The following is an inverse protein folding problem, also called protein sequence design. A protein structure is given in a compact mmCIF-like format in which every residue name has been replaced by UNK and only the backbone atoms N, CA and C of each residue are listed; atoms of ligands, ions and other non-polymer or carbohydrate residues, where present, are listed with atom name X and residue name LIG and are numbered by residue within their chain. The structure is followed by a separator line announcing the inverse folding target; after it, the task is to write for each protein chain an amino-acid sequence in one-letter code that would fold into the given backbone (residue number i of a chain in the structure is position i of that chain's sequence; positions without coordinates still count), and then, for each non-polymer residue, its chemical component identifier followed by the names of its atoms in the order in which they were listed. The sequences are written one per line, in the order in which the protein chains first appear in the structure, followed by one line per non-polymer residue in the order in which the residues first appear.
data_IF_911748936632
#
_entry.id   IF_911748936632
#
_cell.length_a   1.000
_cell.length_b   1.000
_cell.length_c   1.000
_cell.angle_alpha   90.00
_cell.angle_beta   90.00
_cell.angle_gamma   90.00
#
_symmetry.space_group_name_H-M   'P 1'
#
loop_
_entity.id
_entity.type
_entity.pdbx_description
1 polymer ?
#
# COMPACT_ATOMS: atom_id res chain seq x y z
N UNK A 1 2.94 -17.55 2.30
CA UNK A 1 3.53 -15.88 2.21
C UNK A 1 3.39 -16.00 0.88
N UNK A 2 2.65 -16.12 -0.19
CA UNK A 2 2.96 -15.84 -1.67
C UNK A 2 3.48 -14.50 -2.08
N UNK A 3 2.90 -13.54 -1.47
CA UNK A 3 3.18 -12.22 -2.31
C UNK A 3 5.01 -11.13 -1.74
N UNK A 4 5.30 -12.22 -1.18
CA UNK A 4 6.44 -11.38 -0.19
C UNK A 4 7.66 -11.81 -1.41
N UNK A 5 7.64 -13.08 -2.18
CA UNK A 5 8.63 -13.71 -2.77
C UNK A 5 8.71 -12.84 -4.39
N UNK A 6 7.60 -12.87 -5.02
CA UNK A 6 7.43 -11.92 -6.05
C UNK A 6 7.90 -10.37 -6.20
N UNK A 7 7.62 -9.96 -5.31
CA UNK A 7 7.69 -8.36 -4.67
C UNK A 7 8.64 -8.18 -3.95
N UNK A 8 9.50 -9.09 -3.75
CA UNK A 8 11.06 -9.15 -2.61
C UNK A 8 12.22 -9.12 -3.72
N UNK A 9 13.07 -9.14 -2.90
CA UNK A 9 14.96 -8.61 -3.85
C UNK A 9 15.24 -10.14 -4.56
N UNK A 10 14.88 -11.41 -4.18
CA UNK A 10 15.04 -12.35 -4.58
C UNK A 10 14.39 -12.93 -6.34
N UNK A 11 13.12 -12.96 -5.56
CA UNK A 11 11.85 -13.50 -6.75
C UNK A 11 11.65 -11.96 -7.71
N UNK A 12 11.26 -10.99 -6.73
CA UNK A 12 10.74 -9.99 -7.76
C UNK A 12 11.93 -9.23 -8.72
N UNK A 13 13.21 -8.71 -8.40
CA UNK A 13 14.51 -8.06 -9.07
C UNK A 13 15.18 -8.99 -9.82
N UNK A 14 15.95 -10.40 -9.30
CA UNK A 14 16.58 -10.69 -9.88
C UNK A 14 16.28 -12.06 -10.51
N UNK A 15 15.42 -12.55 -10.06
CA UNK A 15 14.86 -13.82 -10.44
C UNK A 15 13.89 -13.14 -11.84
N UNK A 16 12.78 -12.37 -11.83
CA UNK A 16 11.58 -12.22 -13.04
C UNK A 16 11.90 -11.69 -13.95
N UNK A 17 13.13 -10.39 -13.98
CA UNK A 17 13.30 -9.85 -15.03
C UNK A 17 14.17 -10.76 -16.28
N UNK A 18 14.89 -11.02 -15.69
CA UNK A 18 15.75 -12.13 -17.08
C UNK A 18 14.91 -13.25 -17.45
N UNK A 19 13.99 -13.79 -16.76
CA UNK A 19 13.02 -14.48 -16.93
C UNK A 19 12.13 -14.04 -18.22
N UNK A 20 11.64 -12.85 -18.19
CA UNK A 20 10.65 -11.85 -18.58
C UNK A 20 11.36 -11.81 -19.96
N UNK A 21 12.79 -11.07 -19.69
CA UNK A 21 13.60 -10.50 -21.25
C UNK A 21 14.05 -11.81 -22.52
N UNK A 22 14.39 -12.90 -21.67
CA UNK A 22 14.38 -14.01 -21.98
C UNK A 22 12.71 -14.29 -23.13
N UNK A 23 11.41 -14.73 -22.17
CA UNK A 23 10.86 -14.84 -22.76
C UNK A 23 9.93 -14.03 -23.82
N UNK A 24 10.38 -12.69 -23.59
CA UNK A 24 10.09 -11.80 -24.61
C UNK A 24 11.27 -12.01 -26.05
N UNK A 25 12.19 -12.50 -25.74
CA UNK A 25 12.92 -12.18 -26.98
C UNK A 25 12.92 -13.20 -27.69
N UNK A 26 12.60 -14.41 -27.09
CA UNK A 26 12.10 -15.78 -27.51
C UNK A 26 10.48 -15.56 -28.56
N UNK A 27 9.94 -14.78 -27.87
CA UNK A 27 8.65 -14.90 -28.59
C UNK A 27 9.04 -13.57 -29.89
N UNK A 28 9.79 -13.02 -29.55
CA UNK A 28 9.83 -11.69 -30.47
C UNK A 28 10.52 -12.01 -31.92
N UNK A 29 11.83 -13.59 -31.46
CA UNK A 29 12.42 -13.94 -32.46
C UNK A 29 11.65 -14.55 -33.23
N UNK A 30 10.01 -15.27 -33.15
CA UNK A 30 9.57 -16.03 -33.46
C UNK A 30 7.92 -14.95 -34.46
N UNK A 31 7.94 -13.89 -34.65
CA UNK A 31 7.08 -12.93 -34.66
C UNK A 31 7.80 -12.12 -35.76
N UNK A 32 6.75 -12.29 -36.89
CA UNK A 32 7.51 -11.63 -38.30
C UNK A 32 7.38 -9.87 -37.89
N UNK A 33 8.29 -8.81 -37.89
CA UNK A 33 8.53 -7.77 -37.48
C UNK A 33 8.85 -6.74 -39.21
N UNK A 34 8.38 -5.97 -38.63
CA UNK A 34 8.04 -4.96 -40.27
C UNK A 34 9.31 -4.81 -40.37
N UNK A 35 9.86 -4.48 -41.82
CA UNK A 35 11.47 -4.38 -42.37
C UNK A 35 11.48 -3.08 -41.99
N UNK A 36 11.17 -1.99 -41.59
CA UNK A 36 11.57 -0.80 -41.07
C UNK A 36 11.72 -1.15 -39.04
N UNK A 37 11.68 -2.37 -38.65
CA UNK A 37 11.46 -2.20 -37.24
C UNK A 37 13.00 -2.64 -36.86
N UNK A 38 13.62 -1.82 -35.94
CA UNK A 38 14.87 -1.88 -35.36
C UNK A 38 14.34 -3.49 -34.69
N UNK A 39 16.66 -4.18 -34.41
CA UNK A 39 16.35 -5.39 -34.59
C UNK A 39 16.42 -5.71 -32.86
N UNK A 40 15.77 -6.20 -31.86
CA UNK A 40 15.17 -6.38 -30.44
C UNK A 40 16.97 -6.86 -29.70
N UNK A 41 16.98 -5.63 -28.89
CA UNK A 41 18.44 -5.61 -28.69
C UNK A 41 17.78 -5.91 -26.61
N UNK A 42 18.44 -7.41 -26.96
CA UNK A 42 18.25 -7.99 -25.48
C UNK A 42 18.65 -7.20 -24.19
N UNK A 43 19.81 -6.36 -24.54
CA UNK A 43 20.41 -5.47 -23.64
C UNK A 43 19.47 -4.49 -22.90
N UNK A 44 18.50 -3.71 -24.01
CA UNK A 44 17.81 -2.91 -23.46
C UNK A 44 16.34 -3.52 -22.84
N UNK A 45 16.29 -4.41 -23.85
CA UNK A 45 15.07 -5.19 -23.29
C UNK A 45 15.19 -5.82 -21.35
N UNK A 46 16.43 -6.19 -21.11
CA UNK A 46 16.51 -6.70 -19.63
C UNK A 46 16.49 -5.53 -18.98
N UNK A 47 17.04 -4.18 -19.42
CA UNK A 47 17.53 -3.59 -19.01
C UNK A 47 15.52 -2.14 -18.57
N UNK A 48 14.97 -2.48 -19.26
CA UNK A 48 13.39 -1.97 -19.04
C UNK A 48 12.65 -3.07 -17.74
N UNK A 49 12.97 -4.80 -18.54
CA UNK A 49 12.66 -5.13 -17.17
C UNK A 49 12.86 -5.05 -15.95
N UNK A 50 14.33 -5.04 -15.49
CA UNK A 50 14.70 -4.54 -14.32
C UNK A 50 14.39 -3.21 -13.90
N UNK A 51 14.19 -1.98 -14.73
CA UNK A 51 13.53 -0.87 -14.34
C UNK A 51 12.17 -1.01 -13.87
N UNK A 52 11.20 -2.10 -14.67
CA UNK A 52 10.04 -1.93 -14.38
C UNK A 52 9.70 -3.14 -13.00
N UNK A 53 10.89 -4.16 -12.84
CA UNK A 53 10.55 -4.50 -11.14
C UNK A 53 11.48 -4.06 -10.44
N UNK A 54 11.93 -2.94 -10.71
CA UNK A 54 12.74 -2.52 -9.54
C UNK A 54 11.44 -1.44 -8.97
N UNK A 55 11.31 -0.28 -10.10
CA UNK A 55 10.37 0.82 -10.24
C UNK A 55 8.57 0.05 -9.38
N UNK A 56 8.13 -0.93 -9.59
CA UNK A 56 7.05 -1.89 -9.52
C UNK A 56 6.81 -1.68 -7.79
N UNK A 57 7.95 -2.24 -7.08
CA UNK A 57 7.56 -2.44 -5.35
C UNK A 57 8.32 -0.96 -4.89
N UNK A 58 8.60 -0.30 -5.41
CA UNK A 58 9.03 1.08 -4.95
C UNK A 58 7.63 1.89 -5.09
N UNK A 59 7.20 1.92 -6.12
CA UNK A 59 6.01 2.35 -6.41
C UNK A 59 4.22 1.57 -5.61
N UNK A 60 4.58 0.65 -4.93
CA UNK A 60 3.67 0.35 -3.74
C UNK A 60 4.12 0.57 -2.61
N UNK A 61 5.31 0.70 -2.34
CA UNK A 61 6.02 1.70 -1.28
C UNK A 61 5.00 2.65 -0.87
N UNK A 62 4.31 3.78 -1.45
CA UNK A 62 3.78 4.58 -1.93
C UNK A 62 2.35 4.58 -1.12
N UNK A 63 2.01 3.52 -1.04
CA UNK A 63 0.52 3.10 -0.69
C UNK A 63 0.17 2.81 0.51
N UNK A 64 -1.13 2.80 1.61
CA UNK A 64 -0.67 2.12 2.82
C UNK A 64 -0.88 0.96 2.64
N UNK A 65 -0.91 0.16 1.56
CA UNK A 65 -1.03 -1.61 1.47
C UNK A 65 0.28 -1.98 2.09
N UNK A 66 1.52 -0.93 2.05
CA UNK A 66 2.48 -1.73 2.15
C UNK A 66 3.61 -2.34 1.29
N UNK A 67 4.63 -2.89 1.85
CA UNK A 67 5.36 -3.64 0.78
C UNK A 67 6.63 -4.70 1.55
N UNK A 68 6.54 -5.90 1.20
CA UNK A 68 7.60 -6.51 2.09
C UNK A 68 9.00 -6.54 1.09
N UNK A 69 9.61 -5.28 0.63
CA UNK A 69 10.77 -5.37 -0.09
C UNK A 69 12.06 -6.38 0.57
N UNK A 70 11.99 -6.80 2.05
CA UNK A 70 13.25 -7.69 2.45
C UNK A 70 12.64 -8.94 2.63
N UNK A 71 11.65 -9.46 1.82
CA UNK A 71 11.21 -10.54 1.91
C UNK A 71 12.40 -11.45 1.07
N UNK A 72 12.70 -12.78 1.54
CA UNK A 72 12.01 -13.57 2.88
C UNK A 72 13.09 -13.45 3.79
N UNK A 73 14.18 -12.55 3.59
CA UNK A 73 14.95 -12.52 4.62
C UNK A 73 14.32 -11.64 5.83
N UNK A 74 13.39 -10.75 6.22
CA UNK A 74 12.47 -9.54 7.01
C UNK A 74 10.95 -9.49 6.65
N UNK A 75 10.30 -9.77 7.76
CA UNK A 75 8.83 -9.86 7.28
C UNK A 75 8.51 -8.26 7.80
N UNK A 76 9.43 -7.76 7.99
CA UNK A 76 9.32 -5.87 7.87
C UNK A 76 8.38 -4.97 6.25
N UNK A 77 7.45 -4.90 6.74
CA UNK A 77 6.77 -3.78 6.06
C UNK A 77 7.57 -2.09 6.00
N UNK A 78 7.18 -1.86 4.34
CA UNK A 78 7.88 -0.47 4.39
C UNK A 78 6.65 0.03 3.49
N UNK A 79 6.13 1.47 3.95
CA UNK A 79 5.47 2.11 3.31
C UNK A 79 5.46 4.03 3.39
N UNK A 80 5.01 4.73 2.97
CA UNK A 80 5.80 6.07 2.84
C UNK A 80 4.18 7.22 2.97
N UNK A 81 2.86 6.29 2.56
CA UNK A 81 1.61 6.43 2.35
C UNK A 81 1.59 7.86 1.61
N UNK A 82 2.37 8.31 0.34
CA UNK A 82 2.42 9.15 -0.52
C UNK A 82 1.30 9.53 -1.66
N UNK A 83 0.78 7.83 -1.81
CA UNK A 83 0.05 7.87 -3.24
C UNK A 83 -0.73 7.39 -3.08
N UNK A 84 -2.03 7.86 -3.73
CA UNK A 84 -3.17 6.77 -3.57
C UNK A 84 -3.01 5.75 -4.70
N UNK A 85 -3.14 4.83 -4.34
CA UNK A 85 -3.40 3.50 -4.96
C UNK A 85 -3.55 3.28 -6.71
N UNK A 86 -4.50 4.52 -7.65
CA UNK A 86 -4.52 4.59 -8.57
C UNK A 86 -4.55 6.08 -8.42
N UNK A 87 -3.15 6.67 -8.48
CA UNK A 87 -2.81 8.85 -8.37
C UNK A 87 -3.18 9.01 -9.80
N UNK A 88 -4.85 9.83 -9.79
CA UNK A 88 -4.89 10.54 -11.26
C UNK A 88 -3.94 11.03 -11.67
N UNK A 89 -3.31 11.98 -10.87
CA UNK A 89 -2.55 12.98 -10.79
C UNK A 89 -1.07 12.51 -11.08
N UNK A 90 -0.36 11.16 -11.06
CA UNK A 90 0.90 10.59 -11.58
C UNK A 90 0.61 10.10 -12.53
N UNK A 91 -0.41 9.56 -13.13
CA UNK A 91 -1.00 9.07 -14.03
C UNK A 91 -0.98 10.43 -15.58
N UNK A 92 -1.25 11.52 -14.80
CA UNK A 92 -1.68 12.93 -15.65
C UNK A 92 -0.59 13.45 -16.04
N UNK A 93 0.45 13.22 -14.79
CA UNK A 93 1.86 13.59 -15.83
C UNK A 93 2.50 13.19 -16.54
N UNK A 94 2.80 11.59 -15.92
CA UNK A 94 3.71 10.58 -17.20
C UNK A 94 2.55 10.47 -17.95
N UNK A 95 1.54 10.62 -18.31
CA UNK A 95 0.68 10.59 -19.56
C UNK A 95 1.05 12.16 -20.67
N UNK A 96 0.84 12.85 -19.67
CA UNK A 96 0.82 14.55 -20.15
C UNK A 96 1.99 14.25 -20.75
N UNK A 97 3.39 14.12 -20.27
CA UNK A 97 4.85 14.00 -20.61
C UNK A 97 5.43 13.59 -22.09
N UNK A 98 4.35 11.63 -21.93
CA UNK A 98 4.39 11.46 -22.94
C UNK A 98 3.78 12.31 -24.52
N UNK A 99 2.64 12.25 -24.09
CA UNK A 99 2.10 13.02 -25.29
C UNK A 99 2.62 14.64 -25.92
N UNK A 100 3.24 14.98 -24.28
CA UNK A 100 3.91 16.87 -25.21
C UNK A 100 5.23 15.84 -25.86
N UNK A 101 5.64 14.89 -25.69
CA UNK A 101 7.07 14.26 -25.79
C UNK A 101 6.66 13.73 -28.02
N UNK A 102 5.52 13.24 -27.82
CA UNK A 102 5.12 12.94 -28.69
C UNK A 102 4.88 13.66 -29.73
N UNK A 103 3.87 14.82 -29.18
CA UNK A 103 3.14 15.80 -29.92
C UNK A 103 4.11 16.97 -30.38
N UNK A 104 5.18 17.04 -29.50
CA UNK A 104 6.16 18.08 -30.21
C UNK A 104 7.55 17.24 -30.55
N UNK A 105 7.40 15.83 -30.81
CA UNK A 105 8.90 15.41 -31.37
C UNK A 105 10.16 15.44 -30.58
N UNK A 106 10.05 15.76 -29.33
CA UNK A 106 11.03 16.64 -27.86
C UNK A 106 11.38 15.58 -26.78
N UNK A 107 12.37 14.72 -26.89
CA UNK A 107 11.95 13.52 -25.36
C UNK A 107 12.02 14.07 -24.18
N UNK A 108 13.17 15.57 -23.95
CA UNK A 108 12.40 16.80 -23.18
C UNK A 108 11.48 16.46 -22.03
N UNK A 109 10.31 16.42 -22.72
CA UNK A 109 8.71 16.45 -22.36
C UNK A 109 8.68 14.97 -21.65
N UNK A 110 9.20 13.96 -22.23
CA UNK A 110 9.19 12.91 -21.29
C UNK A 110 9.73 13.10 -19.65
N UNK A 111 11.16 13.30 -20.02
CA UNK A 111 11.88 14.01 -18.96
C UNK A 111 11.33 14.86 -17.60
N UNK A 112 10.46 16.09 -18.96
CA UNK A 112 9.72 16.93 -17.50
C UNK A 112 9.19 16.15 -16.66
N UNK A 113 8.12 15.14 -17.43
CA UNK A 113 7.12 14.52 -16.92
C UNK A 113 8.12 13.64 -15.77
N UNK A 114 8.61 12.45 -16.25
CA UNK A 114 9.10 12.05 -14.77
C UNK A 114 9.52 12.86 -13.88
N UNK A 115 10.34 13.89 -14.10
CA UNK A 115 10.88 14.62 -12.95
C UNK A 115 9.60 15.09 -12.40
N UNK A 116 8.88 15.63 -12.89
CA UNK A 116 7.28 16.25 -11.98
C UNK A 116 6.70 14.67 -11.04
N UNK A 117 6.65 13.43 -11.94
CA UNK A 117 6.38 12.65 -11.00
C UNK A 117 7.45 12.36 -10.01
N UNK A 118 8.34 12.59 -10.12
CA UNK A 118 9.30 12.14 -8.71
C UNK A 118 9.37 13.07 -7.78
N UNK A 119 9.41 14.52 -8.12
CA UNK A 119 8.95 15.74 -7.14
C UNK A 119 6.99 15.64 -6.47
N UNK A 120 6.56 15.26 -7.20
CA UNK A 120 4.94 14.95 -6.78
C UNK A 120 5.27 13.91 -6.01
N UNK A 121 5.57 12.71 -6.05
CA UNK A 121 5.82 12.03 -4.92
C UNK A 121 6.50 12.53 -3.92
N UNK A 122 7.85 13.04 -3.91
CA UNK A 122 8.48 13.88 -2.60
C UNK A 122 7.95 14.32 -2.12
N UNK A 123 7.11 15.49 -2.86
CA UNK A 123 5.83 16.31 -2.08
C UNK A 123 4.90 15.42 -1.02
N UNK A 124 4.50 14.38 -1.46
CA UNK A 124 3.50 13.88 -0.57
C UNK A 124 3.92 12.81 0.26
N UNK A 125 5.23 12.37 0.08
CA UNK A 125 6.07 11.85 0.94
C UNK A 125 6.29 12.83 2.26
N UNK A 126 6.53 13.97 1.73
CA UNK A 126 6.81 15.09 3.03
C UNK A 126 5.35 15.34 4.04
N UNK A 127 4.27 15.94 2.79
CA UNK A 127 2.87 15.93 3.60
C UNK A 127 2.41 14.57 4.77
N UNK A 128 2.75 13.50 4.21
CA UNK A 128 2.73 12.20 4.64
C UNK A 128 3.39 12.08 6.06
N UNK A 129 4.34 12.17 6.32
CA UNK A 129 5.08 12.32 7.05
C UNK A 129 4.68 13.31 8.12
N UNK A 130 4.14 14.99 7.84
CA UNK A 130 3.49 15.70 8.23
C UNK A 130 2.25 15.35 9.15
N UNK A 131 1.27 14.43 8.43
CA UNK A 131 0.49 13.88 9.14
C UNK A 131 0.53 12.65 9.98
N UNK A 132 1.81 11.60 10.02
CA UNK A 132 2.24 10.72 10.78
C UNK A 132 2.19 11.12 12.02
N UNK A 133 2.46 12.40 12.01
CA UNK A 133 3.22 13.47 13.28
C UNK A 133 2.06 13.97 13.94
N UNK A 134 0.98 14.58 13.38
CA UNK A 134 -0.05 15.31 14.03
C UNK A 134 -1.21 15.33 14.77
N UNK A 135 -0.96 13.61 15.17
CA UNK A 135 -1.66 13.00 16.55
C UNK A 135 -0.48 12.91 17.32
N UNK A 136 0.66 12.97 17.41
CA UNK A 136 1.55 13.31 18.63
C UNK A 136 1.69 14.56 19.05
N UNK A 137 1.67 16.31 18.08
CA UNK A 137 2.08 17.16 17.82
C UNK A 137 0.97 18.14 18.88
N UNK A 138 -0.41 17.42 18.75
CA UNK A 138 -0.93 18.89 18.96
C UNK A 138 -2.13 17.59 19.28
N UNK A 139 -3.28 17.66 20.41
CA UNK A 139 -4.76 17.01 20.24
C UNK A 139 -4.84 16.17 19.48
N UNK A 140 -4.92 14.66 19.57
CA UNK A 140 -4.90 14.21 21.20
C UNK A 140 -3.60 13.80 22.33
N UNK A 141 -2.46 14.52 21.27
CA UNK A 141 -1.41 14.23 21.77
C UNK A 141 -0.97 12.64 22.35
N UNK A 142 -1.32 11.72 21.47
CA UNK A 142 -0.95 10.42 21.31
C UNK A 142 0.20 9.86 20.93
N UNK A 143 0.48 8.63 21.32
CA UNK A 143 2.00 7.96 21.19
C UNK A 143 1.95 6.71 20.37
N UNK A 144 1.26 6.92 18.97
CA UNK A 144 1.00 5.72 18.17
C UNK A 144 2.40 5.03 18.19
N UNK A 145 1.62 3.51 18.72
CA UNK A 145 2.84 2.05 18.04
C UNK A 145 2.59 2.01 16.51
N UNK A 146 1.69 2.65 15.93
CA UNK A 146 1.74 2.46 14.67
C UNK A 146 0.36 3.55 14.00
N UNK A 147 0.77 4.00 12.41
CA UNK A 147 0.22 5.22 12.14
C UNK A 147 0.04 4.83 10.71
N UNK A 148 -0.86 5.27 10.21
CA UNK A 148 -0.87 5.15 8.10
C UNK A 148 -1.74 6.42 7.97
N UNK A 149 -1.33 7.01 6.69
CA UNK A 149 -1.87 8.52 6.27
C UNK A 149 -2.43 8.27 5.13
N UNK A 150 -3.87 7.92 4.67
CA UNK A 150 -3.86 7.27 3.07
C UNK A 150 -4.84 9.07 2.35
N UNK A 151 -3.69 9.23 1.37
CA UNK A 151 -4.19 10.37 0.47
C UNK A 151 -5.42 10.39 -0.21
N UNK A 152 -6.27 11.18 -0.34
CA UNK A 152 -7.74 11.41 -1.56
C UNK A 152 -7.30 11.36 -2.38
N UNK A 153 -8.03 9.98 -3.13
CA UNK A 153 -7.46 10.28 -5.05
C UNK A 153 -7.38 11.76 -5.45
N UNK A 154 -8.12 12.75 -5.17
CA UNK A 154 -8.41 14.18 -6.12
C UNK A 154 -7.92 14.93 -5.40
N UNK A 155 -8.01 15.35 -3.45
CA UNK A 155 -7.11 16.20 -2.66
C UNK A 155 -6.43 15.68 -2.59
N UNK A 156 -5.42 15.32 -3.19
CA UNK A 156 -4.25 14.71 -3.02
C UNK A 156 -2.78 15.15 -1.98
N UNK A 157 -3.55 16.11 -1.12
CA UNK A 157 -2.56 16.91 -0.04
C UNK A 157 -3.76 16.11 1.11
N UNK A 158 -4.74 16.11 1.43
CA UNK A 158 -5.38 15.55 2.65
C UNK A 158 -5.16 14.33 2.80
N UNK A 159 -4.89 13.58 3.97
CA UNK A 159 -5.02 12.48 4.97
C UNK A 159 -5.87 11.96 5.15
N UNK A 160 -6.37 10.82 5.74
CA UNK A 160 -7.22 10.34 6.39
C UNK A 160 -6.21 9.37 7.02
N UNK A 161 -5.84 10.01 8.67
CA UNK A 161 -4.72 9.71 9.01
C UNK A 161 -5.78 8.04 10.15
N UNK A 162 -4.89 7.25 10.39
CA UNK A 162 -5.28 6.28 11.26
C UNK A 162 -4.16 5.92 12.29
N UNK A 163 -4.10 5.26 13.18
CA UNK A 163 -2.71 5.54 14.14
C UNK A 163 -3.94 4.35 15.30
N UNK A 164 -2.88 3.52 16.18
CA UNK A 164 -2.82 2.80 16.89
C UNK A 164 -2.64 3.08 18.32
N UNK A 165 -3.18 3.09 19.36
CA UNK A 165 -2.00 3.20 20.88
C UNK A 165 -2.96 2.03 21.45
N UNK A 166 -2.21 1.37 22.69
CA UNK A 166 -2.43 0.74 23.59
C UNK A 166 -3.98 -0.16 23.48
N UNK A 167 -3.81 -0.89 22.40
CA UNK A 167 -4.85 -1.63 21.62
C UNK A 167 -6.14 -1.40 21.50
N UNK A 168 -6.03 0.52 20.97
CA UNK A 168 -7.06 0.92 20.49
C UNK A 168 -6.84 1.80 19.32
N UNK A 169 -7.65 1.54 18.09
CA UNK A 169 -7.59 2.45 17.53
C UNK A 169 -8.26 3.78 16.91
N UNK A 170 -7.66 4.77 16.14
CA UNK A 170 -8.69 5.75 16.47
C UNK A 170 -8.33 6.32 14.87
N UNK A 171 -8.84 7.27 14.75
CA UNK A 171 -9.16 7.84 12.91
C UNK A 171 -9.18 9.15 13.55
N UNK A 172 -8.49 9.94 12.19
CA UNK A 172 -8.77 11.66 12.25
C UNK A 172 -8.13 12.13 10.79
N UNK A 173 -8.35 13.47 10.40
CA UNK A 173 -8.65 13.83 9.12
C UNK A 173 -7.28 15.16 8.95
N UNK A 174 -6.74 15.20 8.26
CA UNK A 174 -5.39 16.33 7.84
C UNK A 174 -5.18 16.93 6.89
N UNK A 175 -5.26 17.93 7.01
CA UNK A 175 -5.02 19.07 5.85
C UNK A 175 -4.14 20.12 6.08
N UNK A 176 -3.07 20.28 5.51
CA UNK A 176 -1.85 20.61 5.94
C UNK A 176 -1.96 22.51 5.56
N UNK A 177 -3.31 22.98 4.56
CA UNK A 177 -3.21 24.08 4.39
C UNK A 177 -5.00 24.91 5.35
N UNK A 178 -5.58 24.03 6.12
CA UNK A 178 -6.37 24.31 7.14
C UNK A 178 -5.34 24.32 8.31
N UNK A 179 -4.62 23.52 9.28
CA UNK A 179 -4.40 23.01 9.97
C UNK A 179 -2.76 22.42 9.73
N UNK A 180 -1.57 22.77 9.54
CA UNK A 180 0.06 23.07 9.20
C UNK A 180 0.58 21.49 10.20
N UNK A 181 -0.03 21.76 11.18
CA UNK A 181 0.78 20.27 11.71
C UNK A 181 -0.29 19.42 12.90
N UNK A 182 -1.10 19.70 12.46
CA UNK A 182 -2.51 19.08 13.31
C UNK A 182 -4.08 18.91 12.93
N UNK A 183 -4.55 17.55 13.37
CA UNK A 183 -5.70 16.65 13.13
C UNK A 183 -6.68 18.36 12.71
N UNK A 184 -7.83 18.01 12.01
CA UNK A 184 -8.79 19.05 11.68
C UNK A 184 -10.01 18.24 12.90
N UNK A 185 -10.19 16.84 12.71
CA UNK A 185 -10.96 15.58 13.98
C UNK A 185 -10.32 14.74 13.64
N UNK A 186 -10.44 14.27 14.92
CA UNK A 186 -11.02 12.51 15.53
C UNK A 186 -11.89 12.10 16.18
N UNK A 187 -11.75 10.91 16.19
CA UNK A 187 -12.90 10.10 16.66
C UNK A 187 -12.12 9.96 18.34
N UNK A 188 -13.00 9.23 19.01
CA UNK A 188 -12.61 8.50 20.14
C UNK A 188 -11.98 7.47 19.75
N UNK A 189 -10.73 7.10 20.72
CA UNK A 189 -10.19 5.39 20.08
C UNK A 189 -10.95 4.23 20.81
N UNK A 190 -11.21 3.68 19.71
CA UNK A 190 -11.91 2.00 19.80
C UNK A 190 -10.94 1.23 20.19
N UNK A 191 -11.33 0.29 21.15
CA UNK A 191 -10.65 -0.96 21.38
C UNK A 191 -10.39 -2.27 19.98
N UNK A 192 -9.30 -2.34 19.74
CA UNK A 192 -9.21 -3.36 18.40
C UNK A 192 -9.60 -4.99 18.67
N UNK A 193 -9.57 -4.87 20.19
CA UNK A 193 -10.05 -6.42 20.92
C UNK A 193 -9.26 -7.85 20.18
N UNK A 194 -8.03 -6.97 19.94
CA UNK A 194 -7.20 -8.29 19.43
C UNK A 194 -6.57 -8.99 20.58
N UNK A 195 -6.55 -8.45 21.88
CA UNK A 195 -6.68 -9.27 23.05
C UNK A 195 -7.31 -10.46 23.80
N UNK A 196 -8.49 -9.89 23.47
CA UNK A 196 -9.53 -10.99 23.50
C UNK A 196 -9.38 -12.48 23.62
N UNK A 197 -9.59 -13.35 24.42
CA UNK A 197 -9.24 -14.68 24.02
C UNK A 197 -9.74 -15.35 22.99
N UNK A 198 -11.44 -15.00 23.01
CA UNK A 198 -11.93 -15.33 21.47
C UNK A 198 -11.44 -15.24 20.53
N UNK A 199 -11.03 -13.86 20.30
CA UNK A 199 -9.62 -13.90 19.04
C UNK A 199 -8.97 -14.42 18.64
N UNK A 200 -8.06 -14.74 19.55
CA UNK A 200 -7.04 -15.81 19.60
C UNK A 200 -7.28 -17.20 19.35
N UNK A 201 -8.86 -17.69 19.85
CA UNK A 201 -8.89 -19.04 19.34
C UNK A 201 -9.78 -19.09 18.23
N UNK A 202 -10.27 -18.21 17.84
CA UNK A 202 -11.26 -17.95 16.27
C UNK A 202 -10.16 -17.97 15.14
N UNK A 203 -8.76 -17.09 16.16
CA UNK A 203 -7.85 -16.64 14.58
C UNK A 203 -7.20 -18.23 14.33
N UNK A 204 -6.89 -19.13 15.47
CA UNK A 204 -6.17 -20.44 15.47
C UNK A 204 -7.21 -21.12 14.88
N UNK A 205 -8.30 -20.90 14.61
CA UNK A 205 -8.95 -22.01 14.12
C UNK A 205 -9.57 -22.19 12.66
N UNK A 206 -8.82 -21.08 12.14
CA UNK A 206 -9.15 -20.80 10.82
C UNK A 206 -7.79 -19.92 9.67
N UNK A 207 -7.35 -21.04 8.95
CA UNK A 207 -6.13 -21.00 8.06
C UNK A 207 -6.57 -19.73 7.31
N UNK A 208 -7.90 -19.30 6.98
CA UNK A 208 -7.79 -18.09 6.30
C UNK A 208 -7.92 -16.68 6.89
N UNK A 209 -8.15 -16.74 8.32
CA UNK A 209 -7.87 -15.80 9.52
C UNK A 209 -6.28 -15.60 9.56
N UNK A 210 -5.73 -16.98 10.01
CA UNK A 210 -4.26 -16.92 10.34
C UNK A 210 -3.37 -16.00 8.78
N UNK A 211 -4.06 -16.25 7.42
CA UNK A 211 -3.15 -15.75 6.28
C UNK A 211 -3.62 -14.53 6.24
N UNK A 212 -4.67 -14.11 6.65
CA UNK A 212 -5.21 -12.13 6.81
C UNK A 212 -4.40 -11.80 7.75
N UNK A 213 -4.60 -12.16 9.23
CA UNK A 213 -3.54 -11.85 10.01
C UNK A 213 -1.90 -11.76 9.63
N UNK A 214 -1.12 -12.50 9.19
CA UNK A 214 0.17 -11.99 8.40
C UNK A 214 0.12 -10.94 7.35
N UNK A 215 -0.90 -10.23 6.89
CA UNK A 215 -0.97 -9.51 5.78
C UNK A 215 -1.40 -8.20 6.64
N UNK A 216 -1.74 -8.31 7.86
CA UNK A 216 -2.75 -7.27 8.08
C UNK A 216 -1.92 -6.35 8.83
N UNK A 217 -1.83 -4.83 8.86
CA UNK A 217 -0.91 -4.23 9.78
C UNK A 217 -1.73 -3.38 10.51
N UNK A 218 -2.71 -3.01 10.86
CA UNK A 218 -3.76 -2.91 12.07
C UNK A 218 -4.87 -3.56 12.32
N UNK A 219 -4.85 -4.97 12.35
CA UNK A 219 -6.06 -5.76 13.00
C UNK A 219 -6.44 -5.51 14.27
N UNK A 220 -7.75 -5.55 13.92
CA UNK A 220 -8.79 -5.23 14.62
C UNK A 220 -10.19 -6.54 14.55
N UNK A 221 -10.90 -6.77 15.95
CA UNK A 221 -12.15 -8.02 15.57
C UNK A 221 -13.18 -7.22 15.90
N UNK A 222 -14.14 -7.84 15.67
CA UNK A 222 -15.59 -7.19 16.38
C UNK A 222 -16.27 -8.79 16.59
N UNK A 223 -16.57 -8.88 17.64
CA UNK A 223 -17.19 -9.97 18.35
C UNK A 223 -18.68 -9.92 18.45
N UNK A 224 -19.40 -10.63 17.75
CA UNK A 224 -20.80 -10.29 18.23
C UNK A 224 -21.08 -11.95 18.98
N UNK A 225 -21.50 -12.05 20.17
CA UNK A 225 -22.25 -12.96 20.73
C UNK A 225 -23.34 -13.79 20.17
N UNK A 226 -23.58 -15.31 20.02
CA UNK A 226 -24.89 -15.60 19.83
C UNK A 226 -24.85 -16.86 20.45
N UNK A 227 -25.25 -16.42 21.68
CA UNK A 227 -25.33 -17.61 22.82
C UNK A 227 -24.32 -18.56 23.12
N UNK A 228 -24.17 -20.00 22.64
CA UNK A 228 -22.92 -20.45 23.07
C UNK A 228 -21.73 -20.09 22.03
N UNK A 229 -21.94 -19.80 20.96
CA UNK A 229 -21.28 -19.49 19.85
C UNK A 229 -20.97 -18.03 20.02
N UNK A 230 -19.79 -17.18 19.76
CA UNK A 230 -19.13 -16.16 19.09
C UNK A 230 -18.25 -15.83 18.07
N UNK A 231 -19.18 -14.58 17.02
CA UNK A 231 -18.85 -14.70 15.49
C UNK A 231 -17.92 -13.64 15.61
N UNK A 232 -16.65 -14.02 15.78
CA UNK A 232 -15.46 -13.02 15.42
C UNK A 232 -15.05 -12.61 14.10
N UNK A 233 -15.30 -11.47 13.62
CA UNK A 233 -14.86 -10.65 12.39
C UNK A 233 -13.60 -10.29 12.79
N UNK A 234 -12.52 -10.64 11.88
CA UNK A 234 -11.29 -9.48 11.79
C UNK A 234 -11.72 -8.83 10.17
N UNK A 235 -11.12 -7.23 10.72
CA UNK A 235 -10.40 -6.77 9.70
C UNK A 235 -9.24 -5.85 9.82
N UNK A 236 -9.08 -4.65 9.10
CA UNK A 236 -7.60 -3.94 8.82
C UNK A 236 -8.31 -2.22 9.06
N UNK A 237 -8.03 -1.73 10.15
CA UNK A 237 -7.82 -0.40 10.65
C UNK A 237 -7.82 0.29 9.60
N UNK A 238 -6.60 0.16 8.17
CA UNK A 238 -6.28 0.99 7.17
C UNK A 238 -7.36 1.24 6.45
N UNK A 239 -8.17 0.05 6.65
CA UNK A 239 -9.11 -0.27 5.58
C UNK A 239 -10.69 0.02 5.88
N UNK A 240 -10.60 0.59 7.33
CA UNK A 240 -12.10 0.64 8.12
C UNK A 240 -12.44 2.47 8.21
N UNK A 241 -12.70 2.92 7.55
CA UNK A 241 -13.06 4.89 7.33
C UNK A 241 -14.42 4.65 6.76
N UNK A 242 -14.83 6.26 6.59
CA UNK A 242 -15.94 6.43 5.64
C UNK A 242 -15.66 6.58 4.47
N UNK A 243 -14.82 6.74 3.93
CA UNK A 243 -14.01 6.45 2.35
C UNK A 243 -13.77 5.04 2.12
N UNK A 244 -13.52 4.31 3.11
CA UNK A 244 -13.02 2.77 2.86
C UNK A 244 -13.85 1.84 3.45
N UNK A 245 -15.70 1.83 3.20
CA UNK A 245 -16.63 1.23 4.31
C UNK A 245 -16.36 0.03 3.28
N UNK A 246 -16.28 -1.26 3.56
CA UNK A 246 -16.46 -2.69 2.79
C UNK A 246 -15.66 -3.43 2.10
N UNK A 247 -15.09 -4.29 2.51
CA UNK A 247 -14.78 -5.50 2.02
C UNK A 247 -13.48 -6.59 2.57
N UNK A 248 -12.66 -6.02 3.01
CA UNK A 248 -11.16 -6.13 4.13
C UNK A 248 -11.83 -7.32 5.19
N UNK A 249 -12.04 -8.15 5.52
CA UNK A 249 -12.84 -8.69 6.75
C UNK A 249 -12.98 -10.20 6.47
N UNK A 250 -12.41 -11.19 7.23
CA UNK A 250 -12.33 -12.67 7.51
C UNK A 250 -13.27 -12.93 8.36
N UNK A 251 -14.11 -13.84 9.02
CA UNK A 251 -14.87 -13.86 9.93
C UNK A 251 -14.58 -15.18 10.25
N UNK A 252 -14.76 -15.80 11.74
CA UNK A 252 -14.59 -17.32 12.22
C UNK A 252 -15.31 -17.37 13.30
N UNK A 253 -15.98 -18.34 13.49
CA UNK A 253 -16.60 -18.97 14.77
C UNK A 253 -15.85 -19.62 15.96
N UNK A 254 -16.17 -19.03 17.13
CA UNK A 254 -15.87 -19.61 18.20
C UNK A 254 -17.04 -19.80 19.44
N UNK A 255 -17.26 -21.51 19.62
CA UNK A 255 -17.47 -21.76 20.39
C UNK A 255 -17.30 -22.19 21.72
N UNK A 256 -17.76 -21.64 23.23
CA UNK A 256 -17.08 -22.14 24.10
C UNK A 256 -17.30 -23.68 24.17
N UNK A 257 -15.91 -24.78 25.04
CA UNK A 257 -16.21 -25.91 25.23
C UNK A 257 -17.34 -26.03 25.86
N UNK A 258 -17.75 -26.93 25.94
CA UNK A 258 -18.81 -27.85 26.88
C UNK A 258 -18.03 -28.06 28.21
N UNK A 259 -18.87 -27.14 29.22
CA UNK A 259 -18.29 -27.71 31.02
C UNK A 259 -19.41 -28.96 31.14
#
# INVERSE_FOLDING_TARGET
MHRGFTHGLPGGVLLLPPLLALLLWLWGRRRPAPESAPPLHFGWLLALCWLGALTHPLLDMQNIYAVQLLSPFSDRWFHTDGLFIISPWLLALLGGGIWAARRYRRPRYALAGVAAAVLFIGVNIAISALAWDAPRIDAPYANPDRVFAAPEPLAFWRRDVVWRQDGAIAFGRFDPFVRQAALLDFTVPAPDNMSDPRVAAAAASSRQVAKFLVWSQMPAARIVDNGRCSKVTFGDGRFTGPMMSRNFSVSAIHCGARY
#
